data_IF_317763223500
#
_entry.id   IF_317763223500
#
_cell.length_a   1.000
_cell.length_b   1.000
_cell.length_c   1.000
_cell.angle_alpha   90.00
_cell.angle_beta   90.00
_cell.angle_gamma   90.00
#
_symmetry.space_group_name_H-M   'P 1'
#
loop_
_entity.id
_entity.type
_entity.pdbx_description
1 polymer ?
#
# COMPACT_ATOMS: atom_id res chain seq x y z
N UNK A 1 26.44 -23.96 -8.96
CA UNK A 1 26.49 -24.88 -8.40
C UNK A 1 25.75 -25.95 -9.21
N UNK A 2 24.51 -25.80 -9.57
CA UNK A 2 23.94 -26.51 -10.33
C UNK A 2 24.57 -26.58 -11.92
N UNK A 3 25.75 -25.55 -11.92
CA UNK A 3 26.50 -25.80 -13.44
C UNK A 3 27.40 -26.33 -13.82
N UNK A 4 27.66 -27.34 -12.72
CA UNK A 4 28.81 -28.17 -13.09
C UNK A 4 30.02 -27.19 -12.60
N UNK A 5 29.97 -26.16 -11.99
CA UNK A 5 31.46 -25.28 -11.80
C UNK A 5 31.70 -24.79 -13.20
N UNK A 6 30.90 -24.54 -13.82
CA UNK A 6 30.93 -24.06 -15.47
C UNK A 6 31.04 -21.87 -14.99
N UNK A 7 30.32 -21.73 -13.92
CA UNK A 7 30.86 -20.47 -13.51
C UNK A 7 32.10 -20.17 -12.23
N UNK A 8 32.96 -19.33 -12.34
CA UNK A 8 34.69 -19.29 -11.67
C UNK A 8 33.72 -18.82 -10.29
N UNK A 9 35.09 -17.71 -9.89
CA UNK A 9 34.72 -16.96 -8.73
C UNK A 9 34.09 -16.10 -9.16
N UNK A 10 32.77 -15.06 -8.99
CA UNK A 10 32.76 -13.87 -8.89
C UNK A 10 33.05 -12.76 -8.34
N UNK A 11 33.69 -11.89 -8.92
CA UNK A 11 34.41 -10.86 -8.08
C UNK A 11 33.26 -9.67 -7.42
N UNK A 12 32.72 -9.80 -7.75
CA UNK A 12 31.41 -9.12 -6.95
C UNK A 12 30.23 -9.39 -7.23
N UNK A 13 29.12 -9.68 -6.42
CA UNK A 13 27.45 -9.79 -6.21
C UNK A 13 27.01 -9.07 -5.49
N UNK A 14 26.13 -8.96 -6.06
CA UNK A 14 24.87 -7.71 -5.70
C UNK A 14 23.49 -8.69 -5.47
N UNK A 15 23.08 -8.63 -4.07
CA UNK A 15 22.08 -8.99 -3.79
C UNK A 15 21.04 -7.70 -3.51
N UNK A 16 20.06 -7.80 -4.99
CA UNK A 16 18.95 -6.83 -4.36
C UNK A 16 17.85 -7.23 -3.32
N UNK A 17 16.75 -6.55 -2.91
CA UNK A 17 16.01 -7.22 -2.24
C UNK A 17 16.27 -8.23 -1.13
N UNK A 18 17.41 -8.12 -0.66
CA UNK A 18 18.40 -9.02 0.25
C UNK A 18 17.74 -9.22 1.47
N UNK A 19 16.32 -8.57 1.95
CA UNK A 19 15.92 -9.27 3.09
C UNK A 19 15.34 -10.63 2.32
N UNK A 20 15.15 -11.05 1.58
CA UNK A 20 15.14 -12.38 0.90
C UNK A 20 15.48 -13.29 1.45
N UNK A 21 17.13 -13.15 1.65
CA UNK A 21 17.88 -13.76 2.04
C UNK A 21 18.36 -13.84 3.25
N UNK A 22 16.92 -13.43 4.21
CA UNK A 22 17.12 -13.89 5.38
C UNK A 22 16.45 -15.22 5.96
N UNK A 23 16.38 -15.67 7.15
CA UNK A 23 15.69 -17.05 7.19
C UNK A 23 16.41 -18.00 8.06
N UNK A 24 15.64 -18.99 8.23
CA UNK A 24 16.26 -19.95 8.46
C UNK A 24 17.31 -21.23 7.69
N UNK A 25 18.42 -21.48 7.85
CA UNK A 25 19.21 -22.20 6.97
C UNK A 25 19.21 -23.67 7.82
N UNK A 26 18.25 -24.61 7.21
CA UNK A 26 17.96 -25.93 7.39
C UNK A 26 19.69 -26.87 6.91
N UNK A 27 19.61 -27.53 7.85
CA UNK A 27 20.63 -29.10 7.13
C UNK A 27 20.20 -29.95 6.21
N UNK A 28 18.58 -29.71 5.87
CA UNK A 28 18.30 -30.70 4.82
C UNK A 28 18.00 -29.94 3.74
N UNK A 29 17.26 -30.66 2.04
CA UNK A 29 16.84 -30.35 1.12
C UNK A 29 15.98 -28.79 0.88
N UNK A 30 15.12 -28.78 2.48
CA UNK A 30 14.38 -27.95 1.99
C UNK A 30 14.44 -26.37 1.91
N UNK A 31 16.14 -25.89 2.24
CA UNK A 31 16.48 -24.83 2.21
C UNK A 31 15.97 -23.70 1.20
N UNK A 32 15.46 -22.45 1.53
CA UNK A 32 15.62 -21.47 0.57
C UNK A 32 16.11 -21.30 -0.15
N UNK A 33 16.34 -21.01 -1.73
CA UNK A 33 17.27 -21.44 -2.42
C UNK A 33 18.00 -19.65 -1.87
N UNK A 34 17.40 -18.65 -1.95
CA UNK A 34 17.84 -17.06 -1.77
C UNK A 34 18.68 -17.21 -0.55
N UNK A 35 18.55 -17.86 0.69
CA UNK A 35 19.78 -18.24 1.87
C UNK A 35 20.94 -19.06 1.38
N UNK A 36 20.77 -19.80 0.07
CA UNK A 36 22.20 -20.35 -0.64
C UNK A 36 23.15 -19.22 -0.82
N UNK A 37 23.16 -18.15 -1.49
CA UNK A 37 23.82 -17.09 -1.61
C UNK A 37 24.85 -16.69 -0.19
N UNK A 38 24.63 -17.17 0.61
CA UNK A 38 25.85 -17.04 1.85
C UNK A 38 26.73 -18.56 2.03
N UNK A 39 26.67 -19.39 1.05
CA UNK A 39 27.51 -20.13 1.00
C UNK A 39 28.17 -20.13 0.03
N UNK A 40 29.19 -20.61 -0.30
CA UNK A 40 30.67 -19.96 -1.80
C UNK A 40 30.42 -21.62 -2.19
N UNK A 41 29.85 -22.82 -1.69
CA UNK A 41 30.06 -23.82 -2.25
C UNK A 41 28.70 -23.60 -3.53
N UNK A 42 27.78 -23.02 -3.61
CA UNK A 42 27.05 -22.77 -4.19
C UNK A 42 26.96 -21.61 -5.27
N UNK A 43 27.73 -20.46 -4.64
CA UNK A 43 27.57 -19.19 -4.75
C UNK A 43 29.07 -18.77 -4.73
N UNK A 44 30.37 -18.30 -5.61
CA UNK A 44 31.10 -17.99 -4.95
C UNK A 44 31.47 -16.75 -5.51
N UNK A 45 31.75 -15.95 -4.50
CA UNK A 45 31.86 -14.37 -4.80
C UNK A 45 33.40 -13.95 -4.02
N UNK A 46 33.86 -13.22 -3.53
CA UNK A 46 34.79 -11.73 -3.57
C UNK A 46 34.71 -11.18 -2.74
N UNK A 47 33.62 -10.70 -3.21
CA UNK A 47 32.88 -9.74 -2.69
C UNK A 47 31.27 -9.39 -2.44
N UNK A 48 30.14 -9.27 -1.66
CA UNK A 48 28.67 -9.61 -1.72
C UNK A 48 28.04 -8.15 -1.05
N UNK A 49 27.47 -7.25 -1.82
CA UNK A 49 26.44 -5.90 -1.59
C UNK A 49 25.35 -6.62 -1.46
N UNK A 50 24.94 -6.22 -0.41
CA UNK A 50 23.32 -6.58 0.06
C UNK A 50 22.55 -5.46 0.10
N UNK A 51 21.15 -4.66 -0.46
CA UNK A 51 20.52 -4.05 -0.43
C UNK A 51 19.08 -4.39 -0.40
N UNK A 52 18.21 -3.58 0.26
CA UNK A 52 17.38 -3.35 0.73
C UNK A 52 16.52 -2.83 1.37
N UNK A 53 15.80 -2.05 1.01
CA UNK A 53 15.09 -1.15 1.58
C UNK A 53 13.97 -1.54 2.99
N UNK A 54 14.47 -3.32 3.03
CA UNK A 54 13.43 -3.06 4.32
C UNK A 54 14.57 -4.22 4.93
N UNK A 55 15.35 -3.82 6.11
CA UNK A 55 16.03 -4.76 6.59
C UNK A 55 15.42 -5.55 7.21
N UNK A 56 15.42 -7.03 7.26
CA UNK A 56 14.76 -8.44 8.02
C UNK A 56 15.71 -8.75 9.20
N UNK A 57 15.42 -8.18 10.09
CA UNK A 57 15.47 -8.35 12.03
C UNK A 57 15.27 -9.87 12.53
N UNK A 58 15.23 -10.42 13.13
CA UNK A 58 14.85 -11.57 14.08
C UNK A 58 15.47 -11.71 15.48
N UNK A 59 14.49 -11.07 16.01
CA UNK A 59 14.42 -11.15 17.64
C UNK A 59 14.69 -12.13 18.53
N UNK A 60 14.89 -12.16 19.70
CA UNK A 60 16.09 -13.53 20.50
C UNK A 60 15.25 -14.60 20.81
N UNK A 61 14.41 -14.27 20.53
CA UNK A 61 12.90 -15.31 20.59
C UNK A 61 13.29 -16.83 19.24
N UNK A 62 13.51 -15.34 18.48
CA UNK A 62 13.34 -16.69 16.98
C UNK A 62 14.68 -17.01 17.17
N UNK A 63 15.53 -16.27 17.60
CA UNK A 63 17.39 -16.93 17.38
C UNK A 63 17.42 -18.08 18.77
N UNK A 64 16.83 -18.07 19.52
CA UNK A 64 17.24 -19.41 20.57
C UNK A 64 15.80 -20.22 19.91
N UNK A 65 14.59 -20.19 19.73
CA UNK A 65 14.16 -21.24 18.52
C UNK A 65 14.99 -21.52 17.48
N UNK A 66 15.41 -21.24 16.91
CA UNK A 66 16.97 -21.60 15.66
C UNK A 66 17.76 -22.45 16.43
N UNK A 67 18.59 -22.31 17.64
CA UNK A 67 19.24 -22.93 18.13
C UNK A 67 18.74 -23.61 18.79
N UNK A 68 17.92 -24.02 19.42
CA UNK A 68 16.94 -25.76 19.97
C UNK A 68 16.85 -26.25 18.88
N UNK A 69 16.83 -25.94 17.78
CA UNK A 69 16.53 -27.00 16.54
C UNK A 69 17.90 -26.80 15.77
N UNK A 70 19.10 -27.15 16.51
CA UNK A 70 20.69 -27.07 15.34
C UNK A 70 19.80 -26.36 13.96
N UNK A 71 19.64 -25.15 13.79
CA UNK A 71 19.55 -24.47 12.40
C UNK A 71 20.41 -22.90 13.06
N UNK A 72 20.89 -22.32 11.81
CA UNK A 72 21.22 -21.16 11.62
C UNK A 72 20.52 -20.16 10.88
N UNK A 73 19.66 -18.60 11.48
CA UNK A 73 19.05 -17.95 11.36
C UNK A 73 20.05 -16.77 10.72
N UNK A 74 19.58 -16.80 9.56
CA UNK A 74 20.25 -15.43 8.97
C UNK A 74 19.47 -14.12 9.04
N UNK A 75 20.01 -13.44 10.00
CA UNK A 75 19.38 -11.93 10.29
C UNK A 75 20.59 -10.93 10.07
N UNK A 76 19.52 -10.41 9.10
CA UNK A 76 20.57 -9.00 8.71
C UNK A 76 21.38 -7.88 9.45
N UNK A 77 21.01 -8.60 10.79
CA UNK A 77 21.99 -7.70 12.13
C UNK A 77 23.39 -8.98 11.86
N UNK A 78 23.29 -9.51 11.14
CA UNK A 78 24.63 -10.51 11.50
C UNK A 78 25.63 -9.82 10.57
N UNK A 79 26.63 -9.07 11.10
CA UNK A 79 27.93 -8.58 10.38
C UNK A 79 28.46 -9.50 9.85
N UNK A 80 28.59 -10.77 10.01
CA UNK A 80 29.30 -11.91 9.53
C UNK A 80 29.17 -12.45 8.81
N UNK A 81 27.50 -12.28 8.23
CA UNK A 81 26.82 -12.42 7.20
C UNK A 81 26.37 -11.76 6.15
N UNK A 82 26.58 -10.63 6.37
CA UNK A 82 26.11 -9.39 5.68
C UNK A 82 27.24 -8.21 6.18
N UNK A 83 27.96 -8.21 6.96
CA UNK A 83 28.91 -6.95 6.77
C UNK A 83 28.31 -5.86 7.59
N UNK A 84 29.03 -4.85 7.56
CA UNK A 84 28.67 -3.65 8.06
C UNK A 84 27.46 -3.10 7.43
N UNK A 85 26.92 -2.26 7.83
CA UNK A 85 26.04 -1.39 7.40
C UNK A 85 26.57 -0.09 6.85
N UNK A 86 26.68 0.17 5.65
CA UNK A 86 28.03 1.34 5.47
C UNK A 86 26.79 2.17 4.68
N UNK A 87 25.22 2.33 4.50
CA UNK A 87 24.72 2.99 4.28
C UNK A 87 22.94 2.69 3.76
N UNK A 88 22.21 4.23 4.47
CA UNK A 88 20.92 4.12 4.65
C UNK A 88 20.23 5.46 4.35
N UNK A 89 19.57 5.27 3.54
CA UNK A 89 18.46 6.20 3.22
C UNK A 89 16.72 6.03 3.65
N UNK A 90 16.33 7.08 4.21
CA UNK A 90 14.88 6.62 4.58
C UNK A 90 14.28 8.26 3.65
N UNK A 91 12.97 7.86 4.03
CA UNK A 91 12.19 8.60 3.31
C UNK A 91 11.98 10.63 3.69
N UNK A 92 12.40 10.71 4.87
CA UNK A 92 12.84 11.87 4.95
C UNK A 92 13.93 12.32 4.39
N UNK A 93 15.29 11.99 4.21
CA UNK A 93 16.12 12.21 3.55
C UNK A 93 15.58 12.04 2.60
N UNK A 94 15.23 11.25 1.19
CA UNK A 94 14.67 11.02 -0.07
C UNK A 94 14.06 12.23 -0.50
N UNK A 95 12.54 12.32 0.33
CA UNK A 95 12.33 13.69 0.06
C UNK A 95 12.82 15.32 0.33
N UNK A 96 13.67 15.35 1.13
CA UNK A 96 14.26 16.71 1.57
C UNK A 96 15.15 17.04 0.31
N UNK A 97 15.89 15.86 -0.29
CA UNK A 97 16.65 15.83 -1.38
C UNK A 97 15.80 16.08 -2.57
N UNK A 98 14.62 15.80 -2.59
CA UNK A 98 13.62 15.72 -4.30
C UNK A 98 13.91 14.69 -4.39
N UNK A 99 14.32 13.57 -3.87
CA UNK A 99 14.58 11.68 -5.10
C UNK A 99 13.08 11.35 -4.86
N UNK A 100 12.54 11.75 -3.91
CA UNK A 100 10.78 11.31 -3.65
C UNK A 100 9.95 12.02 -3.41
N UNK A 101 9.10 11.84 -3.55
CA UNK A 101 7.56 12.84 -3.33
C UNK A 101 6.84 12.62 -1.61
N UNK A 102 6.90 13.78 -1.17
CA UNK A 102 6.52 13.75 0.34
C UNK A 102 4.94 12.89 0.32
N UNK A 103 4.62 12.62 1.35
CA UNK A 103 3.18 11.70 1.72
C UNK A 103 2.40 11.99 2.40
N UNK A 104 0.87 12.03 2.49
CA UNK A 104 -0.21 12.10 3.06
C UNK A 104 -0.71 10.93 3.06
N UNK A 105 -1.10 10.47 4.32
CA UNK A 105 -2.27 9.11 5.01
C UNK A 105 -3.56 9.81 5.66
N UNK A 106 -4.03 9.07 4.57
CA UNK A 106 -5.72 9.75 5.02
C UNK A 106 -6.04 8.31 5.12
N UNK A 107 -6.86 8.26 6.75
CA UNK A 107 -7.91 7.36 7.29
C UNK A 107 -9.46 7.88 7.17
N UNK A 108 -10.23 7.42 6.30
CA UNK A 108 -11.32 6.95 5.95
C UNK A 108 -12.06 6.72 6.76
N UNK A 109 -12.62 7.24 8.22
CA UNK A 109 -13.83 6.51 8.54
C UNK A 109 -15.10 7.10 7.80
N UNK A 110 -15.37 5.77 7.78
CA UNK A 110 -17.11 6.17 7.18
C UNK A 110 -18.02 5.59 8.10
N UNK A 111 -19.13 6.22 8.34
CA UNK A 111 -20.09 5.42 9.12
C UNK A 111 -21.50 5.27 8.58
N UNK A 112 -22.35 4.44 9.04
CA UNK A 112 -23.84 3.75 7.88
C UNK A 112 -24.41 4.94 7.62
N UNK A 113 -24.86 6.00 8.80
CA UNK A 113 -25.45 7.18 8.47
C UNK A 113 -25.22 7.83 7.40
N UNK A 114 -23.73 7.67 6.77
CA UNK A 114 -23.25 8.81 5.92
C UNK A 114 -23.76 8.24 4.74
N UNK A 115 -24.04 6.89 4.47
CA UNK A 115 -24.61 6.80 3.33
C UNK A 115 -26.31 6.58 3.01
N UNK A 116 -26.64 7.44 1.60
CA UNK A 116 -27.94 7.54 1.36
C UNK A 116 -28.63 6.15 1.21
N UNK A 117 -29.72 6.26 2.71
CA UNK A 117 -30.22 5.07 2.43
C UNK A 117 -30.79 4.35 1.10
N UNK A 118 -30.89 5.31 -0.38
CA UNK A 118 -31.63 4.68 -1.50
C UNK A 118 -30.65 4.46 -2.45
N UNK A 119 -29.29 4.94 -1.87
CA UNK A 119 -28.27 4.37 -2.74
C UNK A 119 -27.88 2.92 -2.14
N UNK A 120 -28.07 2.65 -0.64
CA UNK A 120 -27.60 1.46 0.02
C UNK A 120 -28.81 0.44 -0.60
N UNK A 121 -30.15 0.62 -0.90
CA UNK A 121 -30.97 0.20 -1.83
C UNK A 121 -30.44 -0.26 -3.28
N UNK A 122 -29.53 0.48 -4.22
CA UNK A 122 -30.01 0.22 -5.20
C UNK A 122 -28.21 -0.45 -5.47
N UNK A 123 -27.41 -0.43 -4.65
CA UNK A 123 -25.94 -1.54 -4.66
C UNK A 123 -26.73 -2.90 -4.21
N UNK A 124 -27.78 -2.57 -3.17
CA UNK A 124 -28.45 -4.38 -2.62
C UNK A 124 -28.76 -5.30 -3.56
N UNK A 125 -29.69 -4.26 -4.56
CA UNK A 125 -30.44 -4.43 -5.80
C UNK A 125 -29.53 -4.79 -7.17
N UNK A 126 -28.23 -4.54 -7.27
CA UNK A 126 -27.42 -4.93 -8.03
C UNK A 126 -26.72 -6.03 -8.05
N UNK A 127 -26.67 -6.63 -6.79
CA UNK A 127 -26.51 -8.21 -6.61
C UNK A 127 -25.92 -8.18 -4.96
N UNK A 128 -27.02 -9.15 -4.02
CA UNK A 128 -26.63 -9.17 -2.90
C UNK A 128 -25.71 -10.10 -2.26
N UNK A 129 -25.07 -10.52 -3.84
CA UNK A 129 -23.96 -12.36 -3.68
C UNK A 129 -22.74 -11.20 -3.64
N UNK A 130 -22.47 -10.17 -4.29
CA UNK A 130 -21.25 -9.43 -4.63
C UNK A 130 -21.07 -8.40 -3.81
N UNK A 131 -21.97 -7.87 -2.66
CA UNK A 131 -21.45 -6.68 -1.87
C UNK A 131 -22.01 -6.88 -0.83
N UNK A 132 -20.97 -7.09 0.05
CA UNK A 132 -21.72 -6.98 1.73
C UNK A 132 -21.93 -5.49 2.17
N UNK A 133 -22.48 -5.10 2.99
CA UNK A 133 -22.94 -3.59 3.71
C UNK A 133 -21.47 -2.78 4.03
N UNK A 134 -20.52 -3.39 4.53
CA UNK A 134 -19.31 -3.06 4.82
C UNK A 134 -18.27 -2.81 3.61
N UNK A 135 -18.25 -3.48 2.41
CA UNK A 135 -17.41 -3.26 1.22
C UNK A 135 -18.05 -1.89 0.69
N UNK A 136 -19.33 -2.26 0.40
CA UNK A 136 -20.13 -0.55 -0.02
C UNK A 136 -19.34 0.68 0.41
N UNK A 137 -19.62 0.96 1.83
CA UNK A 137 -19.41 1.97 2.85
C UNK A 137 -17.88 2.08 2.68
N UNK A 138 -17.24 1.24 2.67
CA UNK A 138 -15.29 1.26 2.24
C UNK A 138 -15.05 1.51 0.86
N UNK A 139 -16.39 1.55 -0.40
CA UNK A 139 -15.77 1.80 -1.57
C UNK A 139 -15.99 3.30 -2.25
N UNK A 140 -17.32 3.55 -1.15
CA UNK A 140 -18.30 5.27 -0.71
C UNK A 140 -16.82 6.11 -0.18
N UNK A 141 -16.27 5.49 0.49
CA UNK A 141 -15.27 6.35 1.02
C UNK A 141 -13.89 6.09 0.40
N UNK A 142 -13.30 5.42 -0.25
CA UNK A 142 -12.82 5.36 -1.65
C UNK A 142 -12.77 6.29 -2.54
N UNK A 143 -14.20 6.60 -3.16
CA UNK A 143 -14.21 7.22 -3.85
C UNK A 143 -14.34 8.90 -3.72
N UNK A 144 -14.92 8.80 -2.30
CA UNK A 144 -14.86 10.75 -1.64
C UNK A 144 -13.09 10.75 -1.79
N UNK A 145 -12.71 9.33 -1.37
CA UNK A 145 -11.08 9.68 -1.00
C UNK A 145 -9.89 10.44 -2.28
N UNK A 146 -9.92 9.47 -3.33
CA UNK A 146 -9.86 9.57 -4.45
C UNK A 146 -10.00 11.44 -4.93
N UNK A 147 -11.44 11.75 -4.57
CA UNK A 147 -12.17 12.66 -4.89
C UNK A 147 -12.08 14.38 -4.30
N UNK A 148 -10.90 14.16 -3.05
CA UNK A 148 -10.33 14.79 -1.96
C UNK A 148 -11.85 15.42 -1.47
N UNK A 149 -13.08 14.52 -1.37
CA UNK A 149 -13.89 15.27 -0.74
C UNK A 149 -14.11 14.36 0.46
N UNK A 150 -15.00 15.64 1.45
CA UNK A 150 -15.36 14.95 2.45
C UNK A 150 -17.01 14.02 2.62
N UNK A 151 -16.75 13.25 3.13
CA UNK A 151 -17.99 12.25 2.89
C UNK A 151 -19.42 13.40 3.68
N UNK A 152 -20.49 13.75 3.38
CA UNK A 152 -21.16 14.23 4.54
C UNK A 152 -21.19 16.04 4.35
N UNK A 153 -20.26 16.53 3.93
CA UNK A 153 -20.05 17.69 3.78
C UNK A 153 -20.23 18.03 2.84
N UNK A 154 -20.94 18.66 2.09
CA UNK A 154 -21.49 19.18 0.58
C UNK A 154 -20.04 20.39 0.17
N UNK A 155 -19.12 19.90 -0.58
CA UNK A 155 -18.07 21.35 -1.07
C UNK A 155 -16.97 20.92 -0.70
N UNK A 156 -16.91 20.66 0.97
CA UNK A 156 -15.40 20.55 1.21
C UNK A 156 -14.50 19.85 1.03
N UNK A 157 -13.45 20.32 0.45
CA UNK A 157 -12.25 19.44 0.37
C UNK A 157 -11.30 19.41 1.55
N UNK A 158 -10.99 18.15 1.95
CA UNK A 158 -9.89 18.04 2.56
C UNK A 158 -7.90 18.26 2.35
N UNK A 159 -8.00 18.74 1.42
CA UNK A 159 -6.49 19.10 0.51
C UNK A 159 -6.81 20.11 -0.06
N UNK A 160 -5.70 21.28 0.31
CA UNK A 160 -5.58 22.12 -0.79
C UNK A 160 -5.78 22.23 -2.15
N UNK A 161 -4.90 21.27 -2.51
CA UNK A 161 -5.19 20.69 -4.26
C UNK A 161 -6.42 20.16 -4.32
N UNK A 162 -6.95 20.56 -5.19
CA UNK A 162 -8.26 20.45 -5.02
C UNK A 162 -8.67 19.73 -6.60
N UNK A 163 -7.61 18.64 -7.27
CA UNK A 163 -6.91 18.77 -8.18
C UNK A 163 -7.53 16.80 -7.72
N UNK A 164 -8.35 16.14 -8.45
CA UNK A 164 -8.97 14.54 -8.53
C UNK A 164 -7.38 13.75 -8.82
N UNK A 165 -7.18 12.74 -8.06
CA UNK A 165 -6.72 11.59 -8.18
C UNK A 165 -7.13 10.62 -9.67
N UNK A 166 -5.82 10.98 -10.33
CA UNK A 166 -5.74 9.83 -11.40
C UNK A 166 -5.58 8.45 -11.68
N UNK A 167 -4.85 8.13 -10.67
CA UNK A 167 -4.02 6.88 -10.89
C UNK A 167 -3.83 6.10 -9.53
N UNK A 168 -4.48 5.07 -9.14
CA UNK A 168 -4.63 4.59 -7.77
C UNK A 168 -4.13 2.70 -7.92
N UNK A 169 -3.75 2.35 -6.96
CA UNK A 169 -3.53 1.29 -7.12
C UNK A 169 -4.09 0.14 -5.37
N UNK A 170 -5.03 -0.40 -5.91
CA UNK A 170 -5.70 -1.11 -4.55
C UNK A 170 -5.27 -2.30 -3.97
N UNK A 171 -5.14 -2.38 -3.06
CA UNK A 171 -4.67 -3.93 -2.32
C UNK A 171 -5.69 -4.61 -1.08
N UNK A 172 -5.81 -5.60 -1.83
CA UNK A 172 -6.65 -6.52 -0.95
C UNK A 172 -6.00 -8.13 -0.46
N UNK A 173 -6.60 -8.71 0.44
CA UNK A 173 -6.17 -9.85 1.05
C UNK A 173 -6.25 -10.92 0.24
N UNK A 174 -6.95 -10.81 -0.72
CA UNK A 174 -7.42 -12.13 -1.51
C UNK A 174 -7.78 -12.00 -2.87
N UNK A 175 -6.99 -12.94 -3.69
CA UNK A 175 -7.32 -13.00 -5.70
C UNK A 175 -8.55 -12.92 -5.42
N UNK A 176 -9.42 -13.96 -5.00
CA UNK A 176 -10.73 -14.53 -5.11
C UNK A 176 -11.74 -14.39 -6.50
N UNK A 177 -12.81 -14.57 -6.46
CA UNK A 177 -13.28 -14.47 -7.85
C UNK A 177 -14.04 -13.04 -8.03
N UNK A 178 -15.18 -12.92 -8.87
CA UNK A 178 -15.99 -11.54 -8.75
C UNK A 178 -16.87 -11.53 -7.98
N UNK A 179 -17.78 -12.45 -7.85
CA UNK A 179 -18.70 -12.51 -7.02
C UNK A 179 -18.26 -13.16 -5.32
N UNK A 180 -17.06 -13.10 -5.24
CA UNK A 180 -16.26 -13.09 -3.53
C UNK A 180 -16.03 -11.82 -3.37
N UNK A 181 -16.79 -10.74 -2.19
CA UNK A 181 -16.83 -9.80 -2.00
C UNK A 181 -15.27 -9.37 -0.92
N UNK A 182 -15.53 -8.21 -1.59
CA UNK A 182 -13.82 -7.60 -0.83
C UNK A 182 -12.79 -8.29 -1.14
N UNK A 183 -12.53 -9.28 -2.35
CA UNK A 183 -11.39 -9.48 -2.88
C UNK A 183 -11.15 -8.82 -4.20
N UNK A 184 -10.04 -9.12 -4.65
CA UNK A 184 -9.22 -8.20 -5.44
C UNK A 184 -10.32 -8.07 -7.35
N UNK A 185 -10.46 -9.24 -7.76
CA UNK A 185 -11.44 -9.46 -8.37
C UNK A 185 -12.73 -8.85 -8.52
N UNK A 186 -13.26 -8.89 -7.12
CA UNK A 186 -14.60 -7.97 -7.17
C UNK A 186 -14.58 -6.72 -7.21
N UNK A 187 -13.58 -6.87 -6.21
CA UNK A 187 -13.68 -4.91 -6.20
C UNK A 187 -12.88 -4.65 -7.56
N UNK A 188 -12.99 -4.91 -8.66
CA UNK A 188 -12.27 -4.43 -10.19
C UNK A 188 -13.72 -4.66 -10.53
N UNK A 189 -14.62 -5.60 -10.44
CA UNK A 189 -15.93 -5.04 -11.25
C UNK A 189 -17.09 -4.49 -10.53
N UNK A 190 -16.95 -4.24 -8.67
CA UNK A 190 -17.78 -3.97 -8.49
C UNK A 190 -17.47 -1.82 -8.10
N UNK A 191 -16.83 -1.57 -7.78
CA UNK A 191 -15.88 -0.35 -7.72
C UNK A 191 -16.39 0.52 -8.53
N UNK A 192 -16.04 0.28 -9.87
CA UNK A 192 -16.65 1.10 -11.15
C UNK A 192 -18.27 1.65 -10.75
N UNK A 193 -19.12 0.03 -10.80
CA UNK A 193 -20.59 0.13 -10.42
C UNK A 193 -20.89 0.86 -9.32
N UNK A 194 -20.19 0.65 -8.30
CA UNK A 194 -20.42 1.79 -6.84
C UNK A 194 -19.87 3.20 -7.39
N UNK A 195 -19.17 3.32 -8.00
CA UNK A 195 -19.11 5.10 -8.17
C UNK A 195 -20.02 5.67 -9.41
N UNK A 196 -20.57 4.84 -10.08
CA UNK A 196 -21.74 5.15 -11.56
C UNK A 196 -22.38 5.69 -10.40
N UNK A 197 -23.27 4.71 -9.49
CA UNK A 197 -24.35 5.01 -8.68
C UNK A 197 -24.13 5.98 -8.16
N UNK A 198 -23.08 6.05 -7.23
CA UNK A 198 -23.10 7.02 -6.30
C UNK A 198 -22.84 8.72 -7.07
N UNK A 199 -22.31 8.63 -8.26
CA UNK A 199 -22.57 9.93 -8.58
C UNK A 199 -23.85 10.23 -9.13
N UNK A 200 -24.86 8.95 -9.56
CA UNK A 200 -26.36 9.56 -9.72
C UNK A 200 -27.09 10.02 -8.74
N UNK A 201 -26.80 10.03 -7.36
CA UNK A 201 -26.94 10.14 -6.03
C UNK A 201 -27.14 11.85 -5.80
N UNK A 202 -25.27 12.50 -6.60
CA UNK A 202 -25.43 13.91 -6.52
C UNK A 202 -26.09 14.66 -7.25
N UNK A 203 -25.92 15.67 -6.94
CA UNK A 203 -26.06 16.67 -7.87
C UNK A 203 -25.38 17.11 -9.26
N UNK A 204 -25.90 17.76 -10.17
CA UNK A 204 -25.17 18.24 -11.23
C UNK A 204 -23.54 18.96 -11.02
N UNK A 205 -23.48 19.79 -10.13
CA UNK A 205 -22.24 20.47 -8.95
C UNK A 205 -21.29 19.23 -8.71
N UNK A 206 -21.79 18.76 -7.56
CA UNK A 206 -21.41 17.77 -7.05
C UNK A 206 -20.45 16.73 -8.09
N UNK A 207 -21.20 16.41 -9.08
CA UNK A 207 -20.99 15.05 -10.04
C UNK A 207 -19.31 16.03 -10.51
N UNK A 208 -19.57 17.23 -11.08
CA UNK A 208 -18.10 17.60 -11.46
C UNK A 208 -17.09 17.65 -10.87
N UNK A 209 -17.47 17.15 -9.64
CA UNK A 209 -16.39 17.05 -8.43
C UNK A 209 -15.60 15.85 -7.89
N UNK A 210 -16.42 14.64 -8.32
CA UNK A 210 -16.64 13.55 -8.01
C UNK A 210 -15.67 12.99 -9.20
N UNK A 211 -14.54 11.42 -8.67
CA UNK A 211 -14.16 10.95 -9.67
C UNK A 211 -15.11 9.83 -10.56
N UNK A 212 -14.27 9.61 -11.59
CA UNK A 212 -15.10 8.20 -12.29
C UNK A 212 -14.42 7.16 -12.69
N UNK A 213 -14.66 6.10 -11.42
CA UNK A 213 -13.48 5.17 -12.08
C UNK A 213 -13.79 4.01 -12.61
N UNK A 214 -12.64 3.82 -13.28
CA UNK A 214 -11.77 2.36 -13.96
C UNK A 214 -11.32 1.31 -13.16
N UNK A 215 -11.35 0.12 -13.33
CA UNK A 215 -10.64 -0.45 -12.44
C UNK A 215 -10.09 -1.62 -13.44
N UNK A 216 -9.15 -2.28 -13.32
CA UNK A 216 -8.65 -3.57 -13.34
C UNK A 216 -7.61 -4.09 -12.33
N UNK A 217 -7.60 -5.73 -12.91
CA UNK A 217 -7.24 -6.05 -11.96
C UNK A 217 -6.13 -6.69 -12.27
N UNK A 218 -4.87 -7.48 -11.30
CA UNK A 218 -3.50 -8.17 -11.80
C UNK A 218 -3.28 -8.93 -10.75
N UNK A 219 -3.06 -9.85 -11.15
CA UNK A 219 -2.38 -10.86 -10.09
C UNK A 219 -0.60 -12.25 -10.80
N UNK A 220 -0.61 -12.75 -9.98
CA UNK A 220 1.24 -13.09 -9.95
C UNK A 220 0.73 -14.57 -11.28
N UNK A 221 -0.32 -14.87 -11.20
CA UNK A 221 -0.79 -15.86 -12.36
C UNK A 221 -1.04 -15.25 -13.73
N UNK A 222 -1.25 -13.82 -13.80
CA UNK A 222 -1.09 -13.47 -15.19
C UNK A 222 0.14 -13.86 -16.01
N UNK A 223 0.14 -13.79 -16.99
CA UNK A 223 1.58 -13.32 -18.04
C UNK A 223 1.94 -11.83 -18.47
N UNK A 224 3.11 -11.68 -18.41
CA UNK A 224 3.98 -10.84 -18.74
C UNK A 224 3.61 -9.59 -19.26
N UNK A 225 2.52 -10.52 -20.52
CA UNK A 225 1.97 -9.58 -21.19
C UNK A 225 1.04 -8.86 -21.11
N UNK A 226 0.01 -9.30 -21.05
CA UNK A 226 -0.96 -9.06 -20.43
C UNK A 226 -1.05 -8.17 -18.80
N UNK A 227 0.12 -8.16 -18.03
CA UNK A 227 0.38 -7.32 -16.78
C UNK A 227 1.02 -6.23 -17.18
N UNK A 228 1.67 -6.22 -18.03
CA UNK A 228 2.16 -4.81 -19.19
C UNK A 228 1.32 -4.03 -19.40
N UNK A 229 -0.35 -4.84 -20.70
CA UNK A 229 -1.03 -4.19 -20.61
C UNK A 229 -1.94 -3.46 -20.08
N UNK A 230 -2.02 -3.60 -19.05
CA UNK A 230 -2.63 -3.36 -17.60
C UNK A 230 -2.08 -2.14 -16.90
N UNK A 231 -0.36 -2.23 -16.56
CA UNK A 231 0.46 -1.22 -16.68
C UNK A 231 0.39 -0.34 -17.25
N UNK A 232 0.53 -0.27 -18.92
CA UNK A 232 -0.09 0.72 -19.65
C UNK A 232 -0.86 1.59 -20.17
N UNK A 233 -2.35 0.31 -19.83
CA UNK A 233 -3.64 1.40 -19.64
C UNK A 233 -3.58 1.89 -18.48
N UNK A 234 -2.78 1.70 -16.88
CA UNK A 234 -2.90 2.59 -15.84
C UNK A 234 -1.89 3.75 -16.48
N UNK A 235 -1.01 3.89 -17.05
CA UNK A 235 0.05 4.85 -17.04
C UNK A 235 -0.87 5.90 -18.57
N UNK A 236 -1.42 5.68 -19.09
CA UNK A 236 -2.14 6.46 -20.27
C UNK A 236 -3.25 7.57 -19.93
N UNK A 237 -2.89 9.07 -20.21
CA UNK A 237 -3.67 9.86 -20.11
C UNK A 237 -5.11 9.25 -19.94
N UNK A 238 -6.27 9.63 -19.37
CA UNK A 238 -7.86 9.63 -19.61
C UNK A 238 -8.20 10.62 -20.54
N UNK A 239 -8.81 10.69 -21.35
CA UNK A 239 -9.74 12.11 -21.98
C UNK A 239 -10.17 12.24 -20.89
N UNK A 240 -11.61 11.58 -20.36
CA UNK A 240 -12.32 12.39 -19.05
C UNK A 240 -11.39 12.97 -18.25
N UNK A 241 -11.16 14.12 -17.67
CA UNK A 241 -10.57 14.58 -16.55
C UNK A 241 -10.95 14.14 -15.22
N UNK A 242 -12.19 13.49 -15.21
CA UNK A 242 -12.78 13.02 -14.34
C UNK A 242 -12.13 11.40 -13.74
N UNK A 243 -11.99 11.22 -15.27
CA UNK A 243 -11.30 9.50 -14.42
C UNK A 243 -10.26 9.45 -14.05
N UNK A 244 -10.87 8.29 -13.15
CA UNK A 244 -9.20 7.37 -11.77
C UNK A 244 -9.75 5.97 -12.55
N UNK A 245 -8.26 5.58 -12.70
CA UNK A 245 -8.03 4.74 -13.13
C UNK A 245 -7.25 3.65 -11.66
N UNK A 246 -8.16 2.34 -11.53
CA UNK A 246 -7.86 1.84 -10.30
C UNK A 246 -6.91 0.30 -10.61
N UNK A 247 -6.10 0.11 -9.99
CA UNK A 247 -5.35 -1.65 -10.36
C UNK A 247 -5.87 -2.09 -9.04
N UNK A 248 -6.23 -3.26 -9.03
CA UNK A 248 -6.24 -4.34 -7.73
C UNK A 248 -5.41 -5.03 -8.08
N UNK A 249 -5.33 -5.68 -6.58
CA UNK A 249 -3.74 -6.82 -6.94
C UNK A 249 -4.17 -6.83 -5.31
N UNK A 250 -3.09 -8.16 -4.95
CA UNK A 250 -2.72 -8.91 -3.47
C UNK A 250 -1.55 -8.41 -3.18
N UNK A 251 -0.22 -8.90 -4.35
CA UNK A 251 0.90 -8.99 -4.13
C UNK A 251 1.88 -8.38 -5.28
N UNK A 252 1.64 -8.77 -6.25
CA UNK A 252 2.09 -9.20 -7.66
C UNK A 252 2.36 -7.47 -7.96
N UNK A 253 1.90 -6.34 -7.20
CA UNK A 253 2.45 -4.95 -7.82
C UNK A 253 3.40 -4.20 -6.52
N UNK A 254 4.11 -5.16 -5.70
CA UNK A 254 4.80 -4.66 -4.37
C UNK A 254 5.87 -4.79 -5.31
N UNK A 255 6.76 -5.72 -5.08
CA UNK A 255 7.91 -5.51 -5.87
C UNK A 255 8.55 -5.99 -7.84
N UNK A 256 9.49 -5.72 -7.83
CA UNK A 256 9.60 -5.70 -9.06
C UNK A 256 8.97 -5.18 -10.22
N UNK A 257 8.08 -4.41 -10.52
CA UNK A 257 7.73 -3.97 -11.24
C UNK A 257 7.38 -2.52 -11.37
N UNK A 258 7.93 -2.09 -12.80
CA UNK A 258 8.04 -0.49 -12.77
C UNK A 258 6.41 0.02 -12.95
N UNK A 259 5.30 0.85 -12.16
CA UNK A 259 4.56 1.14 -12.23
C UNK A 259 4.33 2.59 -12.37
N UNK A 260 3.84 3.34 -13.61
CA UNK A 260 4.01 4.37 -13.53
C UNK A 260 3.50 5.42 -11.80
N UNK A 261 3.48 6.52 -12.52
CA UNK A 261 3.73 7.53 -11.41
C UNK A 261 2.05 7.61 -10.56
N UNK A 262 2.01 7.02 -9.19
CA UNK A 262 1.05 7.15 -8.69
C UNK A 262 0.44 8.42 -7.98
N UNK A 263 -1.21 8.57 -8.15
CA UNK A 263 -1.60 9.80 -7.09
C UNK A 263 -1.99 9.13 -5.70
N UNK A 264 -2.27 8.00 -5.51
CA UNK A 264 -2.57 7.29 -4.39
C UNK A 264 -2.22 5.69 -4.26
N UNK A 265 -2.51 5.06 -3.05
CA UNK A 265 -2.58 3.53 -2.82
C UNK A 265 -3.80 3.35 -1.50
N UNK A 266 -4.55 2.13 -1.84
CA UNK A 266 -5.67 2.45 -1.26
C UNK A 266 -5.07 1.12 -0.50
N UNK A 267 -5.06 0.80 0.95
CA UNK A 267 -5.17 -0.07 1.61
C UNK A 267 -6.65 -0.94 1.77
N UNK A 268 -7.22 -1.76 1.01
CA UNK A 268 -8.98 -2.09 1.31
C UNK A 268 -8.96 -3.28 2.62
N UNK A 269 -7.90 -3.86 2.67
CA UNK A 269 -7.66 -4.78 3.76
C UNK A 269 -6.42 -4.73 4.68
N UNK A 270 -6.31 -5.02 5.59
CA UNK A 270 -4.99 -5.57 6.25
C UNK A 270 -4.24 -6.16 5.55
N UNK A 271 -2.68 -5.76 6.03
CA UNK A 271 -1.18 -6.14 5.42
C UNK A 271 -0.23 -6.71 6.63
N UNK A 272 -0.18 -8.04 6.37
CA UNK A 272 0.68 -8.62 7.28
C UNK A 272 2.11 -8.68 7.24
N UNK A 273 2.19 -7.74 6.25
CA UNK A 273 3.54 -7.31 5.53
C UNK A 273 4.04 -5.95 5.77
N UNK A 274 5.14 -5.46 6.76
CA UNK A 274 5.65 -4.07 6.71
C UNK A 274 6.31 -3.65 5.22
N UNK A 275 7.17 -4.83 4.87
CA UNK A 275 7.51 -5.02 3.90
C UNK A 275 6.78 -4.57 2.40
N UNK A 276 6.17 -5.09 2.34
CA UNK A 276 4.49 -4.96 1.26
C UNK A 276 4.25 -3.18 1.36
N UNK A 277 4.00 -3.14 2.75
CA UNK A 277 3.35 -1.44 3.14
C UNK A 277 4.34 -0.98 2.79
N UNK A 278 5.92 -0.90 3.11
CA UNK A 278 6.76 0.12 2.74
C UNK A 278 6.98 0.22 0.88
N UNK A 279 6.97 -1.28 0.22
CA UNK A 279 7.38 -0.91 -0.81
C UNK A 279 6.30 -0.28 -1.61
N UNK A 280 4.88 -0.17 -1.29
CA UNK A 280 3.62 -0.18 -1.81
C UNK A 280 3.73 1.50 -1.92
N UNK A 281 4.47 2.16 -0.49
CA UNK A 281 4.12 3.64 -0.57
C UNK A 281 5.49 4.03 -1.30
N UNK A 282 6.67 3.48 -0.78
CA UNK A 282 7.51 3.94 -2.05
C UNK A 282 6.91 4.12 -3.51
N UNK A 283 5.97 3.58 -4.09
CA UNK A 283 5.30 3.71 -5.54
C UNK A 283 4.87 4.65 -5.78
N UNK A 284 4.20 5.40 -4.68
CA UNK A 284 3.26 6.64 -4.50
C UNK A 284 4.09 7.64 -4.47
N UNK A 285 5.18 7.82 -3.82
CA UNK A 285 6.11 8.80 -3.24
C UNK A 285 7.07 8.77 -4.78
N UNK A 286 7.18 8.27 -6.17
CA UNK A 286 8.03 8.17 -7.04
C UNK A 286 8.24 9.98 -7.30
N UNK A 287 8.94 10.44 -7.78
CA UNK A 287 8.55 11.70 -8.30
C UNK A 287 8.60 11.45 -9.99
N UNK A 288 7.60 12.49 -10.25
CA UNK A 288 7.32 12.96 -11.79
C UNK A 288 8.58 13.73 -12.19
N UNK A 289 9.82 13.70 -12.38
CA UNK A 289 10.57 14.09 -13.23
C UNK A 289 10.77 14.74 -14.71
N UNK A 290 9.92 13.93 -15.18
CA UNK A 290 9.59 14.18 -17.01
C UNK A 290 8.13 14.82 -17.28
N UNK A 291 7.31 15.07 -16.12
CA UNK A 291 6.10 15.88 -16.49
C UNK A 291 6.49 17.08 -15.05
N UNK A 292 5.46 18.22 -15.54
CA UNK A 292 6.40 19.75 -15.00
C UNK A 292 6.15 19.65 -13.87
N UNK A 293 7.53 20.11 -13.16
CA UNK A 293 8.03 20.49 -11.39
C UNK A 293 6.82 20.37 -10.88
N UNK A 294 5.37 21.16 -10.95
CA UNK A 294 4.34 22.01 -10.23
C UNK A 294 2.97 20.62 -10.09
N UNK A 295 2.93 19.64 -10.67
CA UNK A 295 1.63 18.74 -10.99
C UNK A 295 1.81 17.84 -9.80
N UNK A 296 2.61 17.47 -9.55
CA UNK A 296 2.25 16.28 -8.41
C UNK A 296 3.12 16.55 -6.74
N UNK A 297 2.22 17.00 -5.86
CA UNK A 297 2.34 17.68 -4.22
C UNK A 297 2.58 16.81 -3.48
N UNK A 298 2.12 15.81 -4.21
CA UNK A 298 2.17 14.39 -2.88
C UNK A 298 1.78 13.16 -3.12
N UNK A 299 2.02 12.33 -2.44
CA UNK A 299 1.46 11.24 -2.76
C UNK A 299 0.45 11.14 -2.04
N UNK A 300 -0.76 9.66 -1.90
CA UNK A 300 -1.82 9.74 -1.17
C UNK A 300 -1.90 8.22 -0.70
N UNK A 301 -1.68 8.27 1.21
CA UNK A 301 -1.77 7.36 1.85
C UNK A 301 -3.48 6.83 1.83
N UNK A 302 -4.62 6.14 1.65
CA UNK A 302 -5.93 5.86 1.61
C UNK A 302 -6.42 4.77 2.28
N UNK A 303 -6.50 5.08 3.91
CA UNK A 303 -7.06 3.54 4.31
C UNK A 303 -8.69 3.78 5.07
N UNK A 304 -9.67 3.25 4.27
CA UNK A 304 -11.27 3.26 4.34
C UNK A 304 -11.31 2.36 6.05
N UNK A 305 -11.90 3.06 6.75
CA UNK A 305 -12.06 2.13 8.02
C UNK A 305 -13.58 2.73 8.37
N UNK A 306 -14.45 1.14 9.06
CA UNK A 306 -15.63 1.73 9.00
C UNK A 306 -16.20 1.27 10.35
N UNK A 307 -16.90 2.78 10.56
CA UNK A 307 -17.22 2.71 12.08
C UNK A 307 -18.40 2.66 12.08
N UNK A 308 -18.76 1.57 13.49
CA UNK A 308 -20.36 0.92 14.09
C UNK A 308 -21.14 1.87 14.07
N UNK A 309 -21.91 2.12 13.80
CA UNK A 309 -22.98 2.98 14.60
C UNK A 309 -23.30 3.49 15.65
N UNK A 310 -23.12 4.85 16.40
CA UNK A 310 -23.39 5.02 17.91
C UNK A 310 -21.99 5.15 18.39
N UNK A 311 -20.72 4.68 17.52
CA UNK A 311 -19.39 4.85 18.76
C UNK A 311 -18.35 6.24 17.08
N UNK A 312 -17.57 6.92 18.04
CA UNK A 312 -17.21 7.81 17.81
C UNK A 312 -15.83 7.35 17.03
N UNK A 313 -15.47 8.18 15.79
CA UNK A 313 -13.75 7.71 15.89
C UNK A 313 -12.52 7.14 16.65
N UNK A 314 -12.76 8.17 17.63
CA UNK A 314 -11.77 8.41 18.66
C UNK A 314 -12.00 6.97 19.47
N UNK A 315 -13.22 6.53 19.99
CA UNK A 315 -13.46 5.24 20.40
C UNK A 315 -13.39 4.37 19.68
N UNK A 316 -13.94 4.38 18.06
CA UNK A 316 -12.83 3.03 17.37
C UNK A 316 -11.69 2.98 17.18
N UNK A 317 -11.00 3.87 16.89
CA UNK A 317 -9.57 4.37 16.98
C UNK A 317 -8.88 3.10 18.13
N UNK A 318 -9.44 3.31 19.52
CA UNK A 318 -9.17 2.43 20.43
C UNK A 318 -9.48 1.15 20.60
N UNK A 319 -10.36 0.53 19.46
CA UNK A 319 -10.85 -1.27 19.03
C UNK A 319 -9.56 -1.65 18.54
N UNK A 320 -8.73 -2.19 19.16
CA UNK A 320 -7.96 -2.58 18.60
C UNK A 320 -8.01 -3.41 16.94
N UNK A 321 -9.60 -3.93 17.06
CA UNK A 321 -9.59 -4.92 16.11
C UNK A 321 -10.13 -4.22 14.44
N UNK A 322 -10.65 -3.36 14.91
CA UNK A 322 -11.10 -2.24 13.67
C UNK A 322 -10.07 -1.34 13.28
N UNK A 323 -9.41 -1.03 14.08
CA UNK A 323 -7.97 -0.27 13.22
C UNK A 323 -6.65 -0.93 13.67
N UNK A 324 -6.84 -2.38 13.83
CA UNK A 324 -5.25 -3.05 13.40
C UNK A 324 -4.89 -2.59 11.95
N UNK A 325 -5.53 -2.29 11.03
CA UNK A 325 -5.00 -2.20 9.70
C UNK A 325 -4.49 -1.46 9.59
N UNK A 326 -4.91 -0.17 10.15
CA UNK A 326 -4.39 1.42 10.55
C UNK A 326 -2.99 1.32 11.51
N UNK A 327 -3.61 0.55 12.25
CA UNK A 327 -1.96 0.80 13.07
C UNK A 327 -0.73 -0.17 12.73
N UNK A 328 -0.99 -1.30 11.75
CA UNK A 328 -0.06 -2.03 11.21
C UNK A 328 0.84 -1.18 10.04
N UNK A 329 -0.05 -0.25 9.53
CA UNK A 329 0.03 0.64 8.19
C UNK A 329 1.37 2.05 8.83
N UNK A 330 0.52 2.20 9.49
CA UNK A 330 1.55 3.65 10.93
C UNK A 330 2.83 3.05 11.04
N UNK A 331 2.51 1.59 11.70
CA UNK A 331 3.85 1.35 12.11
C UNK A 331 5.14 1.06 11.46
N UNK A 332 4.61 0.19 10.41
CA UNK A 332 5.64 0.54 8.56
C UNK A 332 5.99 1.69 8.32
N UNK A 333 5.15 2.31 8.37
CA UNK A 333 5.82 3.93 7.98
C UNK A 333 6.90 4.75 9.01
N UNK A 334 6.66 4.26 10.17
CA UNK A 334 7.44 5.21 11.73
C UNK A 334 8.80 4.41 11.55
N UNK A 335 8.84 3.01 10.73
CA UNK A 335 10.12 2.06 11.27
C UNK A 335 10.94 3.10 9.94
N UNK A 336 10.70 3.83 8.78
CA UNK A 336 11.10 4.14 8.10
C UNK A 336 11.35 5.46 7.04
N UNK A 337 10.43 6.49 8.44
CA UNK A 337 10.31 7.97 7.99
C UNK A 337 10.41 8.78 9.95
N UNK A 338 11.55 9.25 9.44
CA UNK A 338 11.65 9.83 11.03
C UNK A 338 10.80 11.22 11.42
N UNK A 339 11.03 11.61 10.73
CA UNK A 339 9.22 12.57 10.75
C UNK A 339 8.15 12.29 10.77
N UNK A 340 7.75 11.36 10.15
CA UNK A 340 6.07 10.92 10.73
C UNK A 340 6.37 10.16 11.78
N UNK A 341 7.55 8.99 12.28
CA UNK A 341 7.37 8.80 13.79
C UNK A 341 7.31 10.21 14.81
N UNK A 342 8.12 10.97 14.90
CA UNK A 342 8.00 12.18 15.61
C UNK A 342 6.80 12.67 15.59
N UNK A 343 5.92 12.48 14.13
CA UNK A 343 4.63 13.10 13.92
C UNK A 343 3.15 12.52 14.90
N UNK A 344 3.40 10.96 14.26
CA UNK A 344 2.52 10.21 15.12
C UNK A 344 2.57 9.98 16.50
N UNK A 345 3.82 9.97 17.43
CA UNK A 345 4.14 10.57 18.83
C UNK A 345 3.16 11.48 19.11
N UNK A 346 3.03 12.83 18.46
CA UNK A 346 2.87 14.24 18.73
C UNK A 346 1.32 13.88 18.36
N UNK A 347 0.43 12.86 17.80
CA UNK A 347 -0.86 13.13 17.59
C UNK A 347 -1.50 12.22 19.11
N UNK A 348 -0.58 11.23 19.34
CA UNK A 348 -1.04 10.29 20.75
C UNK A 348 -0.82 11.16 21.92
N UNK A 349 0.25 12.27 21.80
CA UNK A 349 0.27 13.72 22.95
C UNK A 349 -0.54 14.96 23.17
N UNK A 350 -0.64 15.34 21.33
CA UNK A 350 -1.30 16.82 21.40
C UNK A 350 -2.51 16.32 19.95
N UNK A 351 -3.59 16.76 20.11
CA UNK A 351 -4.04 16.94 18.59
C UNK A 351 -4.01 18.38 17.86
N UNK A 352 -3.00 18.38 17.76
CA UNK A 352 -2.83 19.76 16.94
C UNK A 352 -2.41 19.41 15.15
N UNK A 353 -2.85 21.02 14.51
CA UNK A 353 -2.81 21.11 13.22
C UNK A 353 -1.89 21.23 12.72
N UNK A 354 -1.88 20.38 11.44
CA UNK A 354 -0.69 19.89 10.66
C UNK A 354 -0.48 19.05 10.14
N UNK A 355 -0.78 17.58 10.63
CA UNK A 355 0.29 16.75 10.61
C UNK A 355 0.06 15.71 9.05
N UNK A 356 0.76 15.02 9.16
CA UNK A 356 1.09 14.17 7.77
C UNK A 356 -0.06 12.79 7.40
N UNK A 357 -0.71 12.89 8.69
CA UNK A 357 -1.93 12.07 9.01
C UNK A 357 -2.94 12.97 9.65
N UNK A 358 -4.17 12.68 8.15
CA UNK A 358 -5.51 13.42 8.37
C UNK A 358 -6.65 12.34 9.02
N UNK A 359 -7.43 11.77 9.88
CA UNK A 359 -8.22 10.97 10.38
C UNK A 359 -9.05 12.02 10.02
N UNK A 360 -9.70 11.84 8.67
CA UNK A 360 -11.27 12.44 8.44
C UNK A 360 -12.26 12.06 9.27
N UNK A 361 -13.25 12.56 9.79
CA UNK A 361 -14.23 12.31 10.25
C UNK A 361 -15.10 13.38 9.23
N UNK A 362 -16.19 12.67 8.36
CA UNK A 362 -17.11 13.48 7.87
C UNK A 362 -17.50 14.44 8.83
N UNK A 363 -17.31 15.58 9.01
CA UNK A 363 -17.68 17.06 9.78
C UNK A 363 -17.16 17.31 10.42
N UNK A 364 -15.51 16.69 10.76
CA UNK A 364 -14.32 17.65 11.30
C UNK A 364 -13.09 17.76 10.85
N UNK A 365 -13.19 18.56 9.86
CA UNK A 365 -11.93 19.53 9.98
C UNK A 365 -11.76 20.87 10.67
N UNK A 366 -11.46 20.97 11.64
CA UNK A 366 -11.21 22.19 12.06
C UNK A 366 -9.49 22.57 11.86
#
# INVERSE_FOLDING_TARGET
>A
AQTGGKFGVFDFVVCDEAHRTTGVKLSTKDESNFIKIHNDEFIRGRKRLYMTATPRLYGENARIKASKNDCVLCSMDDETLYGQEFYRVNFSYAVQNGILTDYKVLVLTVSEDMIPADLMQQVKDLNAKELNYDDTCRLIGVINGLSKKILGDKGVTWDADPRLMRRALAFTHKIGREDEPGTSRNIEHVLPRVSALYNETLSDEEQKSVVHIKARHVDGSMGATERNATLAWLAEEADDPQECRVVTNVRCLSEGVDVPALDAVLFLSARNSQVDVVQSVGRVMRSFRRVQPDEKKYGYIIIPVIVPEGTTPEEALNDNTTFSVVWDILNALRSHDDHFNAHVNTIALNRDKGSKVTVGLPGMVR
#
